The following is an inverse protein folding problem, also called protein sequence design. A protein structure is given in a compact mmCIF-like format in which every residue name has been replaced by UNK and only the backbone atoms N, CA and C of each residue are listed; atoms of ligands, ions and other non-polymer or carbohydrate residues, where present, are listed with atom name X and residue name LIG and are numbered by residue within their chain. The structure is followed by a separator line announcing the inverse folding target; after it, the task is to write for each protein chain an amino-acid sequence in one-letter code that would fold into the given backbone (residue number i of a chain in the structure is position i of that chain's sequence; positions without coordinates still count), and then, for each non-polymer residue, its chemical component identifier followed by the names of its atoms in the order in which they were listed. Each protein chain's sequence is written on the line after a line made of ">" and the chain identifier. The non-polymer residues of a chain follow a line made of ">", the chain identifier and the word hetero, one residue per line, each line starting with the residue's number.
data_IF_155463150120
#
_entry.id   IF_155463150120
#
_cell.length_a   1.000
_cell.length_b   1.000
_cell.length_c   1.000
_cell.angle_alpha   90.00
_cell.angle_beta   90.00
_cell.angle_gamma   90.00
#
_symmetry.space_group_name_H-M   'P 1'
#
loop_
_entity.id
_entity.type
_entity.pdbx_description
1 polymer ?
#
# COMPACT_ATOMS: atom_id res chain seq x y z
N UNK A 1 3.09 19.49 18.46
CA UNK A 1 2.07 18.54 17.75
C UNK A 1 0.84 18.81 17.59
N UNK A 2 -0.23 19.02 16.85
CA UNK A 2 -1.23 19.56 17.17
C UNK A 2 -2.78 18.17 16.45
N UNK A 3 -2.01 17.07 16.28
CA UNK A 3 -2.59 15.88 15.79
C UNK A 3 -3.57 16.30 14.63
N UNK A 4 -2.78 17.07 13.92
CA UNK A 4 -3.48 17.24 11.93
C UNK A 4 -3.16 16.26 11.38
N UNK A 5 -4.19 15.94 9.85
CA UNK A 5 -4.38 14.76 9.32
C UNK A 5 -2.66 14.75 8.70
N UNK A 6 -1.98 13.32 8.90
CA UNK A 6 -1.40 12.90 8.25
C UNK A 6 -0.03 13.90 9.28
N UNK A 7 -0.06 14.33 10.07
CA UNK A 7 1.37 15.25 10.80
C UNK A 7 1.48 14.11 11.61
N UNK A 8 3.29 13.81 11.64
CA UNK A 8 3.92 13.11 12.52
C UNK A 8 4.82 14.08 13.29
N UNK A 9 5.23 12.92 14.46
CA UNK A 9 6.08 14.00 15.68
C UNK A 9 6.39 12.59 15.44
N UNK A 10 7.75 12.32 16.20
CA UNK A 10 8.77 11.41 16.16
C UNK A 10 9.94 11.77 18.00
N UNK A 11 9.57 10.97 18.64
CA UNK A 11 10.96 11.29 19.59
C UNK A 11 11.57 9.62 19.78
N UNK A 12 13.31 10.14 19.47
CA UNK A 12 13.77 9.28 19.64
C UNK A 12 14.37 8.77 20.92
N UNK A 13 14.93 7.66 21.56
CA UNK A 13 15.32 6.81 22.33
C UNK A 13 14.26 7.61 23.63
N UNK A 14 13.00 7.46 23.40
CA UNK A 14 11.97 7.85 24.65
C UNK A 14 12.18 7.24 25.47
N UNK A 15 12.66 7.79 26.71
CA UNK A 15 12.31 7.49 27.97
C UNK A 15 11.53 6.68 28.83
N UNK A 16 11.78 5.33 29.63
CA UNK A 16 10.56 4.56 29.58
C UNK A 16 9.85 4.02 29.08
N UNK A 17 10.44 3.56 27.62
CA UNK A 17 10.00 2.30 26.65
C UNK A 17 11.12 2.05 26.14
N UNK A 18 10.94 0.98 26.10
CA UNK A 18 11.74 -0.36 25.14
C UNK A 18 11.38 -0.19 23.50
N UNK A 19 11.65 0.42 23.41
CA UNK A 19 11.47 0.91 21.66
C UNK A 19 12.69 2.25 21.25
N UNK A 20 13.47 2.24 20.35
CA UNK A 20 15.10 3.35 20.07
C UNK A 20 13.74 4.26 19.21
N UNK A 21 12.55 4.67 18.74
CA UNK A 21 11.64 5.46 18.41
C UNK A 21 9.87 5.32 19.12
N UNK A 22 9.39 6.86 19.19
CA UNK A 22 8.25 6.13 19.14
C UNK A 22 8.11 7.27 17.97
N UNK A 23 7.11 7.24 16.74
CA UNK A 23 6.10 7.67 16.11
C UNK A 23 4.60 8.00 16.49
N UNK A 24 3.94 9.20 16.77
CA UNK A 24 2.76 10.02 16.57
C UNK A 24 2.12 10.00 15.48
N UNK A 25 1.00 9.48 14.92
CA UNK A 25 0.45 10.30 13.91
C UNK A 25 -0.88 10.91 14.12
N UNK A 26 -0.94 11.88 13.15
CA UNK A 26 -2.05 12.25 13.57
C UNK A 26 -2.81 12.18 12.57
N UNK A 27 -4.30 11.94 13.13
CA UNK A 27 -5.72 11.96 12.37
C UNK A 27 -6.69 12.75 11.82
N UNK A 28 -6.41 14.14 12.55
CA UNK A 28 -6.90 15.44 12.33
C UNK A 28 -8.18 15.48 13.51
N UNK A 29 -9.18 16.52 13.24
CA UNK A 29 -10.15 16.44 14.39
C UNK A 29 -11.23 15.47 14.30
N UNK A 30 -11.40 14.62 15.30
CA UNK A 30 -12.17 13.86 15.65
C UNK A 30 -13.57 13.59 15.29
N UNK A 31 -13.90 14.25 14.56
CA UNK A 31 -15.05 14.59 13.86
C UNK A 31 -14.97 14.68 12.21
N UNK A 32 -13.74 14.46 12.02
CA UNK A 32 -13.20 14.64 10.38
C UNK A 32 -12.93 13.28 10.28
N UNK A 33 -12.69 12.56 11.08
CA UNK A 33 -11.97 10.93 11.74
C UNK A 33 -13.22 10.13 10.51
N UNK A 34 -12.35 9.50 9.27
CA UNK A 34 -12.63 8.79 8.18
C UNK A 34 -12.30 7.58 7.85
N UNK A 35 -12.08 6.29 6.68
CA UNK A 35 -11.33 5.23 6.95
C UNK A 35 -10.19 5.94 5.92
N UNK A 36 -10.42 7.07 4.79
CA UNK A 36 -9.25 7.54 4.65
C UNK A 36 -8.52 8.23 5.29
N UNK A 37 -8.33 9.17 6.42
CA UNK A 37 -8.11 9.91 7.85
C UNK A 37 -7.09 8.07 8.31
N UNK A 38 -7.62 6.88 7.94
CA UNK A 38 -6.46 5.79 8.76
C UNK A 38 -5.61 5.52 7.70
N UNK A 39 -6.06 5.39 6.27
CA UNK A 39 -5.09 5.17 5.00
C UNK A 39 -4.14 6.35 5.02
N UNK A 40 -4.18 7.84 4.96
CA UNK A 40 -3.40 8.57 5.49
C UNK A 40 -1.81 8.75 6.54
N UNK A 41 -2.65 8.12 7.81
CA UNK A 41 -1.84 7.26 8.71
C UNK A 41 -0.61 6.35 8.59
N UNK A 42 -1.49 5.72 7.61
CA UNK A 42 -0.73 4.19 7.23
C UNK A 42 0.65 4.83 6.20
N UNK A 43 -0.40 5.78 5.18
CA UNK A 43 0.96 6.34 4.37
C UNK A 43 2.13 7.17 5.44
N UNK A 44 1.80 8.31 6.32
CA UNK A 44 2.55 8.93 6.91
C UNK A 44 3.68 7.92 7.32
N UNK A 45 3.49 6.96 8.22
CA UNK A 45 4.36 6.07 9.31
C UNK A 45 5.29 5.53 7.86
N UNK A 46 4.67 4.94 7.07
CA UNK A 46 5.65 4.26 5.70
C UNK A 46 6.17 5.60 5.29
N UNK A 47 5.86 6.13 5.14
CA UNK A 47 6.67 7.35 4.41
C UNK A 47 8.05 8.01 5.54
N UNK A 48 7.94 7.88 6.50
CA UNK A 48 8.80 8.09 7.65
C UNK A 48 9.60 6.89 8.12
N UNK A 49 9.04 5.73 7.72
CA UNK A 49 10.06 5.05 8.35
C UNK A 49 10.54 3.65 7.43
N UNK A 50 10.06 3.63 6.17
CA UNK A 50 9.92 2.93 4.82
C UNK A 50 12.02 2.53 4.67
N UNK A 51 12.78 4.00 4.72
CA UNK A 51 14.12 3.43 4.62
C UNK A 51 14.83 4.30 5.74
N UNK A 52 14.27 4.25 6.80
CA UNK A 52 15.23 4.57 7.74
C UNK A 52 15.51 3.86 8.81
N UNK A 53 16.37 2.77 8.38
CA UNK A 53 16.92 1.65 8.67
C UNK A 53 15.67 0.71 10.08
N UNK A 54 14.99 1.05 10.41
CA UNK A 54 13.68 0.39 10.93
C UNK A 54 13.13 -1.20 9.97
N UNK A 55 13.39 -2.33 10.65
CA UNK A 55 12.66 -2.84 9.98
C UNK A 55 11.21 -3.41 10.51
N UNK A 56 10.96 -3.56 12.20
CA UNK A 56 9.20 -3.72 12.34
C UNK A 56 9.29 -2.49 12.80
N UNK A 57 7.63 -2.84 12.83
CA UNK A 57 6.77 -1.41 13.89
C UNK A 57 5.49 -1.96 14.28
N UNK A 58 5.10 -1.29 15.32
CA UNK A 58 4.12 -2.14 16.01
C UNK A 58 3.26 -0.55 16.86
N UNK A 59 2.00 -0.51 15.40
CA UNK A 59 1.11 0.58 15.91
C UNK A 59 0.09 0.29 16.98
N UNK A 60 0.37 0.78 18.08
CA UNK A 60 -0.76 0.97 19.18
C UNK A 60 -2.17 2.07 18.10
N UNK A 61 -3.07 1.16 18.13
CA UNK A 61 -4.24 1.98 17.50
C UNK A 61 -5.41 3.06 18.95
N UNK A 62 -5.30 3.79 18.58
CA UNK A 62 -6.59 4.27 19.72
C UNK A 62 -7.53 5.02 18.82
N UNK A 63 -8.22 4.55 18.54
CA UNK A 63 -9.83 4.97 17.91
C UNK A 63 -10.89 6.13 18.94
N UNK A 64 -10.52 7.12 18.31
CA UNK A 64 -11.81 8.29 19.48
C UNK A 64 -12.87 7.45 19.67
N UNK A 65 -14.02 7.36 21.06
CA UNK A 65 -15.12 6.92 21.18
C UNK A 65 -16.38 7.30 20.57
N UNK A 66 -15.86 8.73 19.41
CA UNK A 66 -17.36 9.32 18.66
C UNK A 66 -16.75 8.40 17.46
N UNK A 67 -15.55 7.85 16.86
CA UNK A 67 -15.35 7.62 15.65
C UNK A 67 -16.48 6.25 15.41
N UNK A 68 -16.92 6.80 13.74
CA UNK A 68 -17.38 5.77 13.12
C UNK A 68 -17.22 5.03 12.47
N UNK A 69 -15.60 4.55 12.47
CA UNK A 69 -15.00 3.83 12.31
C UNK A 69 -14.87 2.89 13.09
N UNK A 70 -14.99 1.51 12.94
CA UNK A 70 -14.43 0.56 13.69
C UNK A 70 -12.99 0.22 13.95
N UNK A 71 -12.47 -0.12 15.31
CA UNK A 71 -10.93 -0.33 15.37
C UNK A 71 -10.64 -1.26 14.50
N UNK A 72 -10.94 -2.67 14.03
CA UNK A 72 -10.97 -3.59 12.97
C UNK A 72 -10.80 -2.84 11.99
N UNK A 73 -11.56 -2.17 11.48
CA UNK A 73 -11.67 -1.58 9.79
C UNK A 73 -10.47 -0.53 9.95
N UNK A 74 -10.45 0.37 10.98
CA UNK A 74 -9.34 0.91 11.41
C UNK A 74 -7.77 1.38 11.36
N UNK A 75 -7.67 -0.21 11.54
CA UNK A 75 -6.40 -0.94 11.79
C UNK A 75 -6.04 -1.44 10.30
N UNK A 76 -6.69 -2.43 9.68
CA UNK A 76 -6.37 -2.65 7.86
C UNK A 76 -6.51 -1.69 6.88
N UNK A 77 -7.42 -0.33 7.34
CA UNK A 77 -6.98 0.71 6.60
C UNK A 77 -5.80 1.34 6.67
N UNK A 78 -5.21 1.34 7.64
CA UNK A 78 -3.69 1.85 8.17
C UNK A 78 -2.80 0.75 7.15
N UNK A 79 -2.88 -0.41 7.19
CA UNK A 79 -1.95 -1.87 6.39
C UNK A 79 -2.44 -1.08 4.83
N UNK A 80 -3.56 -0.79 4.59
CA UNK A 80 -3.68 -0.64 3.22
C UNK A 80 -2.78 0.75 2.94
N UNK A 81 -3.01 1.64 3.43
CA UNK A 81 -2.49 3.14 3.43
C UNK A 81 -0.90 2.79 3.23
N UNK A 82 -0.24 2.06 4.90
CA UNK A 82 1.03 2.02 4.65
C UNK A 82 1.63 1.20 3.39
N UNK A 83 1.16 0.11 2.65
CA UNK A 83 1.10 -0.61 1.65
C UNK A 83 0.93 -0.13 -0.07
N UNK A 84 0.20 0.74 0.27
CA UNK A 84 0.12 1.72 -1.08
C UNK A 84 1.28 3.14 -1.30
N UNK A 85 1.97 3.34 -0.15
CA UNK A 85 3.08 3.96 0.19
C UNK A 85 4.35 3.59 0.34
N UNK A 86 4.19 2.40 0.56
CA UNK A 86 5.38 1.31 0.67
C UNK A 86 5.90 1.26 -0.92
N UNK A 87 4.71 1.13 -2.02
CA UNK A 87 5.18 1.27 -3.33
C UNK A 87 5.94 1.80 -4.24
N UNK A 88 7.48 1.08 -4.63
CA UNK A 88 8.69 1.32 -5.52
C UNK A 88 8.57 0.69 -6.35
N UNK A 89 9.13 1.40 -7.36
CA UNK A 89 9.79 0.69 -8.81
C UNK A 89 11.18 0.72 -8.59
N UNK A 90 11.83 -0.31 -8.21
CA UNK A 90 13.31 0.07 -8.14
C UNK A 90 13.97 -0.97 -9.20
N UNK A 91 13.10 -1.40 -10.14
CA UNK A 91 13.75 -2.17 -11.41
C UNK A 91 14.75 -2.11 -12.13
N UNK A 92 14.51 -0.69 -12.64
CA UNK A 92 15.81 -0.29 -12.78
C UNK A 92 16.94 0.51 -12.30
N UNK A 93 16.63 0.32 -11.49
CA UNK A 93 17.63 1.19 -10.14
C UNK A 93 19.26 0.57 -10.25
N UNK A 94 19.57 0.97 -10.88
CA UNK A 94 21.75 0.02 -10.88
C UNK A 94 22.41 0.57 -9.47
N UNK A 95 22.11 1.87 -9.36
CA UNK A 95 22.91 2.41 -8.51
C UNK A 95 22.27 3.35 -7.16
N UNK A 96 22.00 2.85 -6.41
CA UNK A 96 21.09 2.88 -4.99
C UNK A 96 21.87 3.29 -3.55
N UNK A 97 21.80 4.00 -2.88
CA UNK A 97 23.06 4.07 -1.44
C UNK A 97 22.13 3.43 -0.38
N UNK A 98 22.71 2.90 0.16
CA UNK A 98 22.34 1.75 1.27
C UNK A 98 20.79 2.48 2.24
N UNK A 99 20.96 3.91 2.65
CA UNK A 99 19.99 4.71 3.11
C UNK A 99 18.81 4.87 1.92
N UNK A 100 18.52 4.41 0.84
CA UNK A 100 17.76 4.81 0.15
C UNK A 100 16.98 3.76 -0.29
N UNK A 101 17.26 2.52 0.27
CA UNK A 101 16.74 1.23 0.45
C UNK A 101 15.88 0.98 1.31
N UNK A 102 14.59 -0.19 0.79
CA UNK A 102 13.70 -0.02 1.88
C UNK A 102 14.15 -0.71 3.18
N UNK A 103 13.71 -0.92 4.35
CA UNK A 103 14.34 -1.36 5.32
C UNK A 103 13.33 -2.06 6.01
N UNK A 104 12.09 -1.16 6.15
CA UNK A 104 10.99 -1.79 6.96
C UNK A 104 10.08 -2.67 6.30
N UNK A 105 10.32 -3.89 6.55
CA UNK A 105 9.29 -5.19 6.10
C UNK A 105 8.05 -5.70 7.05
N UNK A 106 7.94 -5.30 8.49
CA UNK A 106 6.32 -5.62 8.67
C UNK A 106 5.99 -5.08 9.43
N UNK A 107 4.57 -3.90 9.59
CA UNK A 107 4.03 -2.92 10.26
C UNK A 107 3.11 -3.89 11.35
N UNK A 108 2.96 -4.21 12.45
CA UNK A 108 2.32 -4.43 13.30
C UNK A 108 1.04 -3.72 13.33
N UNK A 109 -0.10 -3.74 13.33
CA UNK A 109 -0.96 -2.91 14.06
C UNK A 109 -2.10 -3.70 14.97
N UNK A 110 -2.02 -2.81 16.34
CA UNK A 110 -2.93 -3.91 17.51
C UNK A 110 -4.46 -2.78 17.60
N UNK A 111 -5.77 -4.34 17.63
CA UNK A 111 -6.45 -4.15 17.86
C UNK A 111 -7.31 -4.82 18.49
N UNK A 112 -8.28 -4.91 19.10
CA UNK A 112 -9.06 -5.73 19.94
C UNK A 112 -9.77 -6.49 19.32
N UNK A 113 -10.50 -6.52 18.12
CA UNK A 113 -10.93 -7.82 17.37
C UNK A 113 -10.10 -7.81 15.87
N UNK A 114 -9.20 -8.88 16.34
CA UNK A 114 -8.29 -8.87 15.62
C UNK A 114 -8.77 -10.02 14.19
N UNK A 115 -9.58 -10.63 14.28
CA UNK A 115 -10.25 -11.41 14.00
C UNK A 115 -11.07 -11.35 12.69
N UNK A 116 -11.73 -9.80 12.92
CA UNK A 116 -12.21 -9.32 11.61
C UNK A 116 -11.27 -8.26 11.42
N UNK A 117 -10.59 -7.55 12.07
CA UNK A 117 -9.64 -7.01 11.13
C UNK A 117 -8.75 -7.97 10.24
N UNK A 118 -8.18 -8.98 10.44
CA UNK A 118 -7.95 -10.19 9.33
C UNK A 118 -8.97 -10.10 8.28
N UNK A 119 -9.76 -10.82 8.48
CA UNK A 119 -11.11 -10.92 7.41
C UNK A 119 -11.06 -9.36 6.36
N UNK A 120 -11.06 -8.25 6.91
CA UNK A 120 -11.27 -6.55 6.53
C UNK A 120 -10.00 -6.56 5.67
N UNK A 121 -8.89 -6.92 6.02
CA UNK A 121 -7.70 -6.56 5.62
C UNK A 121 -7.60 -7.31 4.24
N UNK A 122 -8.02 -9.37 3.94
CA UNK A 122 -7.80 -9.71 3.06
C UNK A 122 -8.40 -8.92 1.86
N UNK A 123 -9.36 -8.47 2.05
CA UNK A 123 -10.23 -8.09 0.74
C UNK A 123 -8.92 -6.89 0.10
N UNK A 124 -8.77 -5.94 1.32
CA UNK A 124 -7.66 -4.83 0.82
C UNK A 124 -6.98 -4.85 0.55
N UNK A 125 -5.46 -5.85 1.13
CA UNK A 125 -5.05 -6.53 1.04
C UNK A 125 -4.38 -7.27 -1.18
N UNK A 126 -5.60 -8.00 -1.13
CA UNK A 126 -6.33 -7.98 -2.62
C UNK A 126 -6.71 -6.68 -3.86
N UNK A 127 -6.92 -5.54 -3.21
CA UNK A 127 -7.04 -4.36 -3.76
C UNK A 127 -5.66 -3.61 -4.12
N UNK A 128 -4.95 -3.66 -2.77
CA UNK A 128 -3.29 -3.23 -2.74
C UNK A 128 -2.53 -3.93 -3.94
N UNK A 129 -2.82 -5.11 -3.79
CA UNK A 129 -1.78 -6.01 -5.19
C UNK A 129 -2.56 -5.82 -6.40
N UNK A 130 -3.70 -5.90 -6.64
CA UNK A 130 -4.21 -5.74 -8.32
C UNK A 130 -4.04 -3.83 -8.27
N UNK A 131 -3.87 -2.84 -7.55
CA UNK A 131 -3.25 -1.22 -7.37
C UNK A 131 -1.98 -1.75 -7.80
N UNK A 132 -0.49 -2.39 -7.16
CA UNK A 132 0.87 -2.50 -7.68
C UNK A 132 0.88 -3.08 -8.58
N UNK A 133 0.08 -4.28 -9.39
CA UNK A 133 0.38 -4.51 -10.49
C UNK A 133 -0.12 -3.76 -11.61
N UNK A 134 -1.38 -3.09 -11.52
CA UNK A 134 -1.30 -2.04 -12.89
C UNK A 134 -0.08 -0.75 -12.35
N UNK A 135 0.70 -0.31 -11.14
CA UNK A 135 0.94 0.42 -11.31
C UNK A 135 2.48 0.26 -11.91
N UNK A 136 3.09 -1.31 -11.52
CA UNK A 136 4.10 -1.95 -12.74
C UNK A 136 3.64 -1.71 -14.11
N UNK A 137 2.89 -2.23 -14.70
CA UNK A 137 2.77 -2.64 -15.77
C UNK A 137 2.47 -0.31 -16.20
N UNK A 138 2.12 0.56 -15.65
CA UNK A 138 2.19 1.94 -16.44
C UNK A 138 3.39 1.83 -16.18
N UNK A 139 4.50 1.72 -15.26
CA UNK A 139 5.53 2.44 -14.50
C UNK A 139 6.78 1.98 -16.16
N UNK A 140 6.11 0.53 -16.10
CA UNK A 140 7.54 -0.01 -17.02
C UNK A 140 7.62 0.55 -18.49
N UNK A 141 8.76 0.59 -18.69
CA UNK A 141 9.09 1.70 -20.43
C UNK A 141 8.79 0.95 -21.56
N UNK A 142 8.63 1.41 -22.46
CA UNK A 142 7.61 0.62 -23.80
C UNK A 142 8.76 0.45 -24.32
N UNK A 143 9.74 0.08 -24.30
CA UNK A 143 11.00 -0.70 -25.01
C UNK A 143 10.83 -2.28 -24.13
N UNK A 144 10.34 -2.29 -22.87
CA UNK A 144 10.16 -3.47 -22.12
C UNK A 144 8.57 -3.83 -22.29
N UNK A 145 7.55 -3.03 -22.31
CA UNK A 145 6.07 -3.25 -22.13
C UNK A 145 5.35 -3.18 -23.45
N UNK A 146 6.12 -3.94 -24.51
CA UNK A 146 5.34 -3.85 -25.78
C UNK A 146 3.90 -4.43 -25.82
N UNK A 147 3.24 -4.64 -26.99
CA UNK A 147 1.52 -5.74 -27.03
C UNK A 147 1.75 -6.66 -26.40
N UNK A 148 2.72 -7.46 -27.11
CA UNK A 148 2.71 -9.09 -26.92
C UNK A 148 3.29 -9.20 -25.21
N UNK A 149 4.14 -8.63 -24.76
CA UNK A 149 4.61 -8.68 -23.68
C UNK A 149 2.92 -8.01 -22.05
N UNK A 150 2.91 -7.25 -22.63
CA UNK A 150 1.49 -6.68 -21.90
C UNK A 150 0.49 -7.83 -21.69
N UNK A 151 0.20 -8.44 -23.19
CA UNK A 151 -0.90 -9.57 -23.30
C UNK A 151 -0.22 -10.76 -22.13
N UNK A 152 0.97 -10.92 -22.22
CA UNK A 152 1.43 -11.85 -21.26
C UNK A 152 1.20 -11.85 -20.04
N UNK A 153 1.84 -10.39 -19.53
CA UNK A 153 1.85 -10.25 -18.39
C UNK A 153 0.25 -10.32 -17.73
N UNK A 154 -0.68 -9.90 -18.80
CA UNK A 154 -2.62 -9.86 -18.61
C UNK A 154 -2.75 -11.59 -18.36
N UNK A 155 -2.26 -12.27 -18.69
CA UNK A 155 -2.25 -13.82 -19.04
C UNK A 155 -2.46 -14.61 -18.25
N UNK A 156 -1.11 -13.82 -16.87
CA UNK A 156 -0.95 -14.17 -15.53
C UNK A 156 -2.08 -14.43 -15.02
N UNK A 157 -3.16 -13.34 -15.00
CA UNK A 157 -4.35 -13.46 -14.41
C UNK A 157 -5.11 -14.41 -13.97
N UNK A 158 -5.03 -15.79 -15.38
CA UNK A 158 -5.52 -16.67 -15.08
C UNK A 158 -5.66 -17.67 -13.77
N UNK A 159 -4.44 -17.65 -13.15
CA UNK A 159 -3.77 -18.28 -12.07
C UNK A 159 -5.04 -17.50 -11.16
N UNK A 160 -5.65 -16.34 -11.04
CA UNK A 160 -6.50 -15.66 -10.12
C UNK A 160 -8.36 -16.38 -10.44
N UNK A 161 -8.32 -17.11 -11.65
CA UNK A 161 -9.98 -17.42 -12.00
C UNK A 161 -10.32 -16.61 -13.00
N UNK A 162 -9.61 -15.91 -13.73
CA UNK A 162 -9.78 -14.64 -14.83
C UNK A 162 -9.55 -15.00 -16.06
N UNK A 163 -10.50 -15.43 -17.22
CA UNK A 163 -10.15 -15.39 -18.15
C UNK A 163 -9.79 -14.41 -19.16
N UNK A 164 -8.71 -14.82 -19.61
CA UNK A 164 -8.14 -13.77 -20.62
C UNK A 164 -8.10 -14.51 -22.18
N UNK A 165 -8.65 -14.00 -23.17
CA UNK A 165 -8.36 -13.85 -24.80
C UNK A 165 -7.31 -13.16 -25.25
N UNK A 166 -6.64 -13.39 -25.84
CA UNK A 166 -5.83 -13.12 -26.12
C UNK A 166 -6.00 -12.98 -27.92
N UNK A 167 -5.96 -11.54 -28.97
CA UNK A 167 -6.46 -11.80 -29.99
C UNK A 167 -4.93 -11.87 -30.99
N UNK A 168 -4.75 -11.80 -31.95
CA UNK A 168 -3.87 -11.56 -32.73
C UNK A 168 -4.80 -10.97 -33.97
N UNK A 169 -3.54 -10.55 -35.15
CA UNK A 169 -4.11 -9.80 -35.88
C UNK A 169 -4.84 -10.36 -37.21
N UNK A 170 -4.83 -11.39 -36.86
CA UNK A 170 -5.79 -11.86 -37.80
C UNK A 170 -7.60 -12.48 -37.35
N UNK A 171 -7.23 -12.80 -36.02
CA UNK A 171 -8.50 -12.89 -35.27
C UNK A 171 -9.05 -10.96 -35.08
N UNK A 172 -8.39 -9.91 -35.14
CA UNK A 172 -8.44 -8.70 -35.06
C UNK A 172 -9.65 -8.10 -36.15
N UNK A 173 -8.66 -8.60 -37.27
CA UNK A 173 -9.04 -8.57 -38.66
C UNK A 173 -10.69 -8.96 -39.24
N UNK A 174 -10.81 -10.19 -38.82
CA UNK A 174 -12.21 -11.08 -38.88
C UNK A 174 -13.09 -9.80 -38.31
N UNK A 175 -12.82 -9.23 -36.81
CA UNK A 175 -13.41 -9.12 -36.43
C UNK A 175 -14.08 -7.58 -36.46
N UNK A 176 -13.21 -6.82 -37.74
CA UNK A 176 -13.25 -5.53 -38.24
C UNK A 176 -12.52 -4.03 -37.31
N UNK A 177 -11.50 -5.01 -36.95
CA UNK A 177 -10.62 -3.52 -35.69
C UNK A 177 -10.17 -2.90 -35.78
N UNK A 178 -10.80 -2.51 -37.34
CA UNK A 178 -9.91 -1.28 -38.15
C UNK A 178 -9.30 -0.15 -37.75
N UNK A 179 -9.53 0.32 -36.86
CA UNK A 179 -9.02 1.52 -35.87
C UNK A 179 -7.96 1.43 -34.72
N UNK A 180 -7.65 -0.27 -34.70
CA UNK A 180 -6.94 -0.69 -33.64
C UNK A 180 -5.63 -1.12 -34.53
N UNK A 181 -5.65 -2.01 -35.41
CA UNK A 181 -4.83 -2.40 -36.61
C UNK A 181 -4.06 -1.29 -37.31
#
# INVERSE_FOLDING_TARGET
>A
FTGGKGQTLEVLVPAGLECERLLVLGLGKAADISPVSYEAAGGALSARLLTSGDKTVVLNLEVPEKSTVPAAEAAARIGLGAQLRAYRFDNYRTTQKKTEKPTLTKVTVLTEDQAEAKRLWKSLEALSSGIKFTRDLVTEPPNILYPAEFAKRAQALEDLGVSVEILGVKEMTKLGMGALL
#
